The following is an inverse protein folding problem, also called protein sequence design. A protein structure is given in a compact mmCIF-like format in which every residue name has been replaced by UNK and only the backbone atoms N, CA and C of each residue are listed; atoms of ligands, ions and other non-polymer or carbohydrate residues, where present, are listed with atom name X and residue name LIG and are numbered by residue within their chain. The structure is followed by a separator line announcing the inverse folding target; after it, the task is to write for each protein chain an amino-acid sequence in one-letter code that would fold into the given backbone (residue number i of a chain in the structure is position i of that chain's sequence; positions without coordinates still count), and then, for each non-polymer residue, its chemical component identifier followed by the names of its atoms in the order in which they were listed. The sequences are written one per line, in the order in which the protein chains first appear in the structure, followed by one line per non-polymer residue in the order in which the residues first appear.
data_IF_716696104730
#
_entry.id   IF_716696104730
#
_cell.length_a   1.000
_cell.length_b   1.000
_cell.length_c   1.000
_cell.angle_alpha   90.00
_cell.angle_beta   90.00
_cell.angle_gamma   90.00
#
_symmetry.space_group_name_H-M   'P 1'
#
loop_
_entity.id
_entity.type
_entity.pdbx_description
1 polymer ?
#
# COMPACT_ATOMS: atom_id res chain seq x y z
N UNK A 1 -79.84 -49.75 -16.23
CA UNK A 1 -78.72 -49.39 -17.67
C UNK A 1 -77.62 -49.42 -17.06
N UNK A 2 -76.64 -49.95 -17.12
CA UNK A 2 -75.20 -49.83 -17.26
C UNK A 2 -74.47 -49.64 -18.77
N UNK A 3 -74.34 -48.30 -18.99
CA UNK A 3 -73.99 -47.60 -20.32
C UNK A 3 -72.66 -48.13 -20.77
N UNK A 4 -72.32 -49.32 -21.73
CA UNK A 4 -72.03 -49.79 -22.57
C UNK A 4 -71.42 -48.58 -23.21
N UNK A 5 -70.62 -48.30 -22.62
CA UNK A 5 -70.07 -47.15 -23.48
C UNK A 5 -68.59 -47.61 -24.56
N UNK A 6 -68.67 -47.65 -25.70
CA UNK A 6 -67.91 -47.93 -26.73
C UNK A 6 -66.21 -47.86 -26.52
N UNK A 7 -65.21 -49.15 -26.58
CA UNK A 7 -64.35 -48.83 -26.25
C UNK A 7 -63.18 -48.08 -26.99
N UNK A 8 -63.46 -47.54 -27.77
CA UNK A 8 -62.68 -46.13 -28.53
C UNK A 8 -63.13 -44.81 -27.78
N UNK A 9 -63.69 -44.84 -27.51
CA UNK A 9 -64.19 -43.52 -26.83
C UNK A 9 -63.77 -43.07 -25.40
N UNK A 10 -63.56 -44.28 -24.35
CA UNK A 10 -62.88 -44.19 -23.19
C UNK A 10 -61.87 -44.36 -23.50
N UNK A 11 -61.29 -44.82 -25.12
CA UNK A 11 -59.83 -45.16 -25.36
C UNK A 11 -59.37 -43.48 -25.40
N UNK A 12 -60.27 -42.63 -26.44
CA UNK A 12 -59.69 -41.45 -26.43
C UNK A 12 -60.29 -40.32 -25.55
N UNK A 13 -60.74 -40.48 -24.03
CA UNK A 13 -61.07 -39.22 -23.02
C UNK A 13 -60.48 -40.01 -22.24
N UNK A 14 -59.45 -41.35 -22.04
CA UNK A 14 -58.06 -41.06 -21.44
C UNK A 14 -56.89 -40.68 -21.95
N UNK A 15 -56.61 -41.11 -23.25
CA UNK A 15 -55.79 -40.20 -23.91
C UNK A 15 -56.18 -38.22 -23.88
N UNK A 16 -56.93 -37.66 -23.87
CA UNK A 16 -57.67 -36.51 -23.35
C UNK A 16 -56.72 -35.74 -21.91
N UNK A 17 -57.52 -36.86 -21.00
CA UNK A 17 -56.99 -36.73 -19.71
C UNK A 17 -55.78 -37.22 -19.36
N UNK A 18 -54.98 -37.86 -20.68
CA UNK A 18 -53.21 -37.70 -20.05
C UNK A 18 -52.61 -36.66 -20.77
N UNK A 19 -52.75 -36.06 -21.95
CA UNK A 19 -52.60 -34.65 -22.34
C UNK A 19 -52.48 -33.76 -21.60
N UNK A 20 -53.83 -33.51 -20.63
CA UNK A 20 -54.19 -32.37 -20.10
C UNK A 20 -53.14 -32.53 -18.64
N UNK A 21 -53.49 -33.85 -18.38
CA UNK A 21 -52.49 -33.88 -17.04
C UNK A 21 -51.11 -33.97 -17.53
N UNK A 22 -50.68 -34.21 -18.70
CA UNK A 22 -49.10 -33.43 -18.93
C UNK A 22 -48.79 -31.97 -19.35
N UNK A 23 -49.98 -31.57 -19.83
CA UNK A 23 -49.87 -29.82 -20.18
C UNK A 23 -49.69 -28.83 -17.97
N UNK A 24 -50.88 -29.73 -17.38
CA UNK A 24 -51.17 -29.31 -16.18
C UNK A 24 -49.42 -29.37 -15.24
N UNK A 25 -49.00 -30.74 -15.81
CA UNK A 25 -47.56 -31.08 -15.16
C UNK A 25 -46.65 -29.79 -15.57
N UNK A 26 -46.12 -29.86 -16.62
CA UNK A 26 -46.07 -28.55 -17.17
C UNK A 26 -45.67 -27.07 -17.17
N UNK A 27 -47.17 -26.77 -16.50
CA UNK A 27 -47.38 -25.68 -16.09
C UNK A 27 -47.35 -25.66 -14.30
N UNK A 28 -47.29 -26.30 -13.89
CA UNK A 28 -46.97 -26.57 -12.07
C UNK A 28 -45.29 -26.76 -11.93
N UNK A 29 -44.68 -27.36 -12.97
CA UNK A 29 -43.19 -27.27 -13.31
C UNK A 29 -42.67 -25.66 -13.52
N UNK A 30 -43.18 -25.33 -14.49
CA UNK A 30 -43.14 -23.80 -14.68
C UNK A 30 -43.68 -22.61 -14.07
N UNK A 31 -44.32 -22.99 -13.10
CA UNK A 31 -44.68 -21.90 -11.65
C UNK A 31 -43.49 -22.41 -10.51
N UNK A 32 -43.34 -23.62 -10.42
CA UNK A 32 -42.43 -23.81 -9.02
C UNK A 32 -40.92 -23.05 -9.88
N UNK A 33 -40.27 -23.56 -11.26
CA UNK A 33 -39.46 -22.88 -11.55
C UNK A 33 -39.40 -21.20 -11.38
N UNK A 34 -40.36 -20.48 -11.73
CA UNK A 34 -40.80 -19.14 -10.64
C UNK A 34 -40.53 -18.91 -10.04
N UNK A 35 -40.94 -19.37 -8.93
CA UNK A 35 -41.65 -19.02 -7.92
C UNK A 35 -39.83 -19.36 -7.09
N UNK A 36 -39.31 -20.47 -7.54
CA UNK A 36 -37.80 -20.76 -6.65
C UNK A 36 -36.74 -19.74 -7.57
N UNK A 37 -36.96 -18.78 -8.83
CA UNK A 37 -36.19 -17.62 -8.64
C UNK A 37 -36.61 -16.66 -8.23
N UNK A 38 -37.91 -16.33 -7.71
CA UNK A 38 -38.36 -15.46 -7.05
C UNK A 38 -37.68 -15.43 -5.51
N UNK A 39 -37.90 -15.96 -5.24
CA UNK A 39 -37.45 -16.74 -3.48
C UNK A 39 -35.65 -16.75 -3.70
N UNK A 40 -35.29 -17.27 -4.78
CA UNK A 40 -33.78 -16.43 -4.60
C UNK A 40 -33.68 -15.39 -5.17
N UNK A 41 -34.38 -14.50 -5.70
CA UNK A 41 -33.91 -12.82 -5.57
C UNK A 41 -34.38 -12.28 -4.97
N UNK A 42 -35.27 -12.55 -4.11
CA UNK A 42 -35.92 -11.74 -2.75
C UNK A 42 -34.38 -12.37 -1.69
N UNK A 43 -33.86 -13.28 -1.67
CA UNK A 43 -32.42 -13.95 -0.95
C UNK A 43 -31.59 -12.92 -1.19
N UNK A 44 -31.52 -12.61 -2.10
CA UNK A 44 -30.24 -11.94 -3.23
C UNK A 44 -30.44 -10.56 -2.59
N UNK A 45 -31.86 -10.06 -2.56
CA UNK A 45 -32.11 -8.30 -2.43
C UNK A 45 -31.97 -8.76 -0.92
N UNK A 46 -32.08 -9.11 -0.27
CA UNK A 46 -31.99 -9.15 1.34
C UNK A 46 -30.38 -8.79 1.72
N UNK A 47 -29.66 -10.09 1.01
CA UNK A 47 -28.25 -10.10 1.14
C UNK A 47 -28.14 -8.81 0.60
N UNK A 48 -28.14 -8.10 -0.72
CA UNK A 48 -27.70 -6.94 -1.14
C UNK A 48 -28.02 -5.61 -0.18
N UNK A 49 -29.12 -5.97 0.04
CA UNK A 49 -29.61 -4.31 1.28
C UNK A 49 -28.49 -5.23 2.69
N UNK A 50 -28.39 -6.04 3.30
CA UNK A 50 -27.81 -6.29 3.77
C UNK A 50 -26.39 -5.80 4.32
N UNK A 51 -25.75 -5.69 2.89
CA UNK A 51 -23.88 -5.69 3.08
C UNK A 51 -24.19 -4.09 2.71
N UNK A 52 -25.35 -3.44 2.34
CA UNK A 52 -25.32 -1.82 1.64
C UNK A 52 -25.80 -1.28 3.18
N UNK A 53 -26.52 -1.79 3.97
CA UNK A 53 -27.16 -1.16 5.31
C UNK A 53 -26.33 -2.05 6.82
N UNK A 54 -25.18 -2.67 6.16
CA UNK A 54 -24.53 -2.93 7.53
C UNK A 54 -23.61 -1.57 8.07
N UNK A 55 -24.14 -1.51 8.71
CA UNK A 55 -23.45 0.49 9.67
C UNK A 55 -22.10 0.71 9.75
N UNK A 56 -21.17 0.28 8.74
CA UNK A 56 -19.70 0.72 8.12
C UNK A 56 -19.68 0.76 6.77
N UNK A 57 -20.43 1.96 6.25
CA UNK A 57 -20.62 3.09 5.52
C UNK A 57 -19.00 2.47 4.77
N UNK A 58 -19.06 1.61 3.44
CA UNK A 58 -17.70 2.20 2.64
C UNK A 58 -17.33 3.43 2.32
N UNK A 59 -17.71 4.61 2.72
CA UNK A 59 -17.02 5.97 2.94
C UNK A 59 -16.31 6.48 4.28
N UNK A 60 -16.61 5.36 5.21
CA UNK A 60 -16.21 5.51 6.37
C UNK A 60 -15.31 4.61 6.75
N UNK A 61 -15.45 3.77 6.35
CA UNK A 61 -13.62 2.75 6.39
C UNK A 61 -12.89 3.53 5.26
N UNK A 62 -13.05 3.85 4.32
CA UNK A 62 -12.01 4.52 3.07
C UNK A 62 -11.83 6.18 3.99
N UNK A 63 -12.24 6.56 4.89
CA UNK A 63 -11.82 7.96 5.44
C UNK A 63 -11.08 7.44 6.60
N UNK A 64 -11.32 6.17 7.49
CA UNK A 64 -10.18 5.63 8.44
C UNK A 64 -9.36 5.51 8.12
N UNK A 65 -9.17 4.56 6.66
CA UNK A 65 -7.83 4.19 6.15
C UNK A 65 -7.17 5.34 6.15
N UNK A 66 -7.43 6.21 5.17
CA UNK A 66 -6.83 7.45 4.64
C UNK A 66 -6.44 8.50 5.95
N UNK A 67 -6.81 8.32 7.23
CA UNK A 67 -6.76 8.90 8.10
C UNK A 67 -5.55 8.05 9.14
N UNK A 68 -5.94 6.90 9.35
CA UNK A 68 -4.59 5.96 9.29
C UNK A 68 -3.52 5.89 8.67
N UNK A 69 -3.26 6.13 7.30
CA UNK A 69 -1.93 6.27 6.47
C UNK A 69 -1.39 7.22 6.61
N UNK A 70 -2.19 8.62 6.96
CA UNK A 70 -1.69 9.59 7.30
C UNK A 70 -1.34 10.12 8.29
N UNK A 71 -1.29 9.18 9.24
CA UNK A 71 -1.25 9.31 10.95
C UNK A 71 0.01 8.61 10.66
N UNK A 72 0.43 7.21 10.17
CA UNK A 72 1.18 6.25 9.80
C UNK A 72 2.31 7.11 8.82
N UNK A 73 2.40 8.22 7.94
CA UNK A 73 3.29 8.76 7.03
C UNK A 73 3.63 9.70 8.18
N UNK A 74 3.10 10.49 8.98
CA UNK A 74 3.94 11.50 10.07
C UNK A 74 4.33 10.69 11.09
N UNK A 75 4.01 9.64 11.38
CA UNK A 75 5.00 8.72 12.63
C UNK A 75 6.41 8.23 12.01
N UNK A 76 6.81 8.50 10.47
CA UNK A 76 7.55 7.35 9.87
C UNK A 76 8.66 8.57 9.65
N UNK A 77 7.54 9.78 9.25
CA UNK A 77 8.71 11.08 9.10
C UNK A 77 9.10 11.60 10.33
N UNK A 78 8.03 11.76 11.45
CA UNK A 78 9.20 11.76 12.86
C UNK A 78 10.02 11.32 13.22
N UNK A 79 9.99 9.79 12.84
CA UNK A 79 11.08 8.65 13.22
C UNK A 79 12.23 8.69 12.35
N UNK A 80 11.77 9.44 11.09
CA UNK A 80 13.13 9.49 9.57
C UNK A 80 13.66 11.34 10.70
N UNK A 81 13.20 11.98 10.89
CA UNK A 81 13.36 13.72 11.43
C UNK A 81 15.28 13.74 11.66
N UNK A 82 15.68 12.72 12.75
CA UNK A 82 16.75 12.42 13.03
C UNK A 82 18.10 11.43 11.82
N UNK A 83 17.36 10.90 10.81
CA UNK A 83 18.25 10.41 9.61
C UNK A 83 18.45 11.64 9.02
N UNK A 84 19.96 11.21 8.35
CA UNK A 84 20.23 11.82 6.91
C UNK A 84 20.93 11.17 5.94
N UNK A 85 21.15 11.20 4.82
CA UNK A 85 21.40 10.65 4.00
C UNK A 85 22.29 11.43 3.25
N UNK A 86 23.30 10.54 3.25
CA UNK A 86 24.86 10.98 2.05
C UNK A 86 24.66 10.45 0.98
N UNK A 87 25.43 10.89 -0.24
CA UNK A 87 25.42 10.07 -1.27
C UNK A 87 27.04 10.92 -1.82
N UNK A 88 27.26 10.00 -2.57
CA UNK A 88 28.75 10.52 -3.51
C UNK A 88 30.19 9.96 -2.90
N UNK A 89 29.48 9.79 -1.52
CA UNK A 89 31.25 8.92 -0.69
C UNK A 89 31.73 7.84 -1.66
N UNK A 90 33.17 7.35 -2.02
CA UNK A 90 33.23 6.30 -2.63
C UNK A 90 33.34 5.19 -1.69
N UNK A 91 33.04 3.85 -2.29
CA UNK A 91 33.14 2.78 -1.27
C UNK A 91 34.37 2.58 -1.20
N UNK A 92 34.47 2.51 0.59
CA UNK A 92 35.56 1.96 1.69
C UNK A 92 36.71 2.97 1.97
N UNK A 93 35.85 4.32 1.35
CA UNK A 93 36.57 5.74 1.84
C UNK A 93 36.49 5.61 3.79
N UNK A 94 35.54 5.12 3.73
CA UNK A 94 34.86 5.47 5.93
C UNK A 94 36.10 4.02 6.64
N UNK A 95 36.87 3.46 5.95
CA UNK A 95 37.25 2.41 6.81
C UNK A 95 36.46 1.30 7.33
N UNK A 96 36.94 1.18 8.73
CA UNK A 96 35.82 0.30 9.47
C UNK A 96 34.97 0.78 10.26
N UNK A 97 34.99 2.11 10.98
CA UNK A 97 33.98 2.70 11.44
C UNK A 97 32.99 3.61 11.17
N UNK A 98 32.23 3.67 10.04
CA UNK A 98 31.32 4.84 9.41
C UNK A 98 30.86 6.49 10.48
N UNK A 99 30.57 5.77 11.53
CA UNK A 99 30.09 6.68 12.44
C UNK A 99 31.56 7.98 12.59
N UNK A 100 32.57 7.11 12.91
CA UNK A 100 34.09 7.68 13.00
C UNK A 100 34.15 8.70 11.73
N UNK A 101 34.17 8.17 11.00
CA UNK A 101 34.30 8.94 9.42
C UNK A 101 33.41 10.45 9.08
N UNK A 102 32.26 9.92 9.50
CA UNK A 102 31.04 11.11 9.42
C UNK A 102 31.24 12.17 10.12
N UNK A 103 31.85 11.67 11.82
CA UNK A 103 32.01 12.47 12.46
C UNK A 103 33.27 13.49 12.48
N UNK A 104 34.15 13.21 11.69
CA UNK A 104 35.18 13.96 10.95
C UNK A 104 35.12 14.42 9.58
N UNK A 105 34.49 13.95 8.45
CA UNK A 105 34.60 14.74 7.36
C UNK A 105 33.23 15.78 7.51
N UNK A 106 31.93 15.58 7.80
CA UNK A 106 30.53 16.15 7.94
C UNK A 106 31.05 18.08 8.50
N UNK A 107 31.68 18.13 9.41
CA UNK A 107 32.17 19.05 9.49
C UNK A 107 33.17 19.69 8.57
N UNK A 108 33.75 19.00 8.42
CA UNK A 108 35.07 19.74 7.53
C UNK A 108 34.54 19.86 5.97
N UNK A 109 33.71 19.44 5.79
CA UNK A 109 32.75 19.53 4.02
C UNK A 109 31.87 20.63 4.14
N UNK A 110 31.11 20.87 5.52
CA UNK A 110 30.18 21.59 5.34
C UNK A 110 30.59 22.94 6.54
N UNK A 111 31.68 23.14 6.77
CA UNK A 111 31.89 24.19 7.62
C UNK A 111 31.38 24.31 8.82
N UNK A 112 30.15 23.69 9.39
CA UNK A 112 29.89 23.63 10.46
C UNK A 112 30.44 23.15 11.33
N UNK A 113 30.58 24.08 12.64
CA UNK A 113 31.41 23.56 13.97
C UNK A 113 30.04 23.18 15.03
N UNK A 114 29.79 22.00 15.19
CA UNK A 114 28.55 21.78 16.18
C UNK A 114 29.26 21.82 17.72
N UNK A 115 28.28 22.44 18.22
CA UNK A 115 28.33 22.42 20.10
C UNK A 115 26.92 21.80 20.40
N UNK A 116 27.76 20.71 21.19
CA UNK A 116 28.43 19.94 21.49
C UNK A 116 28.94 19.10 19.97
N UNK A 117 30.08 18.35 20.24
CA UNK A 117 30.31 17.22 19.10
C UNK A 117 29.59 16.64 18.28
N UNK A 118 29.34 16.30 17.14
CA UNK A 118 28.19 14.92 16.18
C UNK A 118 28.31 13.92 16.79
N UNK A 119 27.26 13.20 17.06
CA UNK A 119 27.17 12.04 17.59
C UNK A 119 26.27 11.49 17.07
N UNK A 120 26.62 10.35 16.59
CA UNK A 120 25.40 9.00 15.49
C UNK A 120 25.09 8.39 16.58
N UNK A 121 24.04 7.75 16.40
CA UNK A 121 22.79 6.60 17.23
C UNK A 121 23.67 5.63 16.16
N UNK A 122 23.41 5.56 15.10
CA UNK A 122 23.76 4.70 13.67
C UNK A 122 24.48 5.43 12.45
N UNK A 123 25.12 4.76 11.50
CA UNK A 123 25.84 4.82 10.78
C UNK A 123 25.69 4.05 9.32
N UNK A 124 25.23 3.59 8.72
CA UNK A 124 25.90 2.31 7.91
C UNK A 124 25.51 2.94 6.25
N UNK A 125 25.80 2.12 5.33
CA UNK A 125 25.70 2.00 3.91
C UNK A 125 24.28 1.00 3.31
N UNK A 126 23.32 1.62 2.91
CA UNK A 126 22.50 1.78 2.30
C UNK A 126 22.25 0.40 1.00
N UNK A 127 21.82 -1.06 1.23
CA UNK A 127 21.39 -1.90 0.13
C UNK A 127 22.74 -3.22 0.53
N UNK A 128 22.42 -3.63 -1.04
CA UNK A 128 23.38 -4.48 -1.13
C UNK A 128 24.58 -4.54 -1.68
N UNK A 129 26.35 -4.57 -1.09
CA UNK A 129 27.46 -4.57 -1.40
C UNK A 129 27.64 -4.65 -2.82
N UNK A 130 28.41 -3.15 -3.55
CA UNK A 130 28.41 -3.11 -5.09
C UNK A 130 29.58 -3.50 -5.22
N UNK A 131 29.98 -3.76 -6.52
CA UNK A 131 31.63 -3.85 -6.99
C UNK A 131 31.82 -2.88 -7.00
N UNK A 132 34.00 -2.85 -6.42
CA UNK A 132 34.45 -1.92 -6.15
C UNK A 132 34.53 -0.47 -7.71
N UNK A 133 34.58 -1.22 -8.58
CA UNK A 133 34.56 -0.63 -10.02
C UNK A 133 32.69 0.30 -10.26
N UNK A 134 31.45 -0.07 -9.80
CA UNK A 134 30.78 0.71 -9.62
C UNK A 134 31.19 2.07 -9.21
N UNK A 135 29.78 3.18 -10.77
CA UNK A 135 30.69 4.23 -10.59
C UNK A 135 29.23 4.90 -9.68
N UNK A 136 28.47 4.03 -9.24
CA UNK A 136 27.60 4.26 -8.05
C UNK A 136 27.73 3.80 -6.59
N UNK A 137 28.46 4.88 -5.75
CA UNK A 137 28.53 4.43 -4.69
C UNK A 137 27.21 4.45 -3.78
N UNK A 138 26.93 3.58 -2.78
CA UNK A 138 25.67 3.48 -2.14
C UNK A 138 25.55 4.63 -0.95
N UNK A 139 24.64 4.92 -0.98
CA UNK A 139 24.54 5.90 0.03
C UNK A 139 24.39 5.67 1.73
N UNK A 140 24.80 6.85 2.19
CA UNK A 140 25.10 6.19 4.01
C UNK A 140 23.80 6.52 4.41
N UNK A 141 23.32 6.00 5.53
CA UNK A 141 22.18 6.14 6.14
C UNK A 141 22.82 6.93 7.55
N UNK A 142 22.84 8.06 7.96
CA UNK A 142 22.99 8.29 9.50
C UNK A 142 22.07 8.86 10.15
N UNK A 143 21.83 8.22 11.75
CA UNK A 143 20.73 8.57 12.38
C UNK A 143 21.78 9.45 13.27
N UNK A 144 21.13 11.03 13.75
CA UNK A 144 22.22 11.37 14.78
C UNK A 144 21.44 11.75 15.86
N UNK A 145 21.83 11.94 17.02
CA UNK A 145 21.54 11.88 18.54
C UNK A 145 20.56 12.87 18.63
N UNK A 146 20.94 14.43 17.78
CA UNK A 146 20.25 15.30 18.00
C UNK A 146 19.77 15.85 16.64
N UNK A 147 17.86 15.80 16.67
CA UNK A 147 17.85 16.57 15.53
C UNK A 147 18.17 17.66 15.22
N UNK A 148 18.10 18.77 15.80
CA UNK A 148 18.43 20.08 15.70
C UNK A 148 20.32 19.91 14.84
N UNK A 149 20.94 19.28 15.20
CA UNK A 149 22.15 19.19 14.24
C UNK A 149 21.45 18.65 12.64
N UNK A 150 20.63 17.80 13.01
CA UNK A 150 20.78 16.97 11.19
C UNK A 150 19.81 17.85 10.93
N UNK A 151 18.83 18.56 11.40
CA UNK A 151 18.39 19.93 10.80
C UNK A 151 18.87 21.11 10.25
N UNK A 152 20.47 21.37 10.91
CA UNK A 152 21.27 22.22 10.91
C UNK A 152 22.09 21.66 9.33
N UNK A 153 22.84 20.88 9.56
CA UNK A 153 23.12 20.10 8.44
C UNK A 153 22.69 20.09 7.51
N UNK A 154 20.95 19.36 7.05
CA UNK A 154 20.34 19.58 5.73
C UNK A 154 20.34 20.98 5.35
N UNK A 155 19.88 21.73 6.35
CA UNK A 155 19.87 23.46 5.90
C UNK A 155 21.04 23.90 5.24
N UNK A 156 22.19 23.86 5.99
CA UNK A 156 23.35 24.13 5.13
C UNK A 156 23.68 23.67 3.62
N UNK A 157 23.39 22.35 3.62
CA UNK A 157 23.61 21.25 2.43
C UNK A 157 22.84 21.69 1.56
N UNK A 158 21.43 22.43 1.97
CA UNK A 158 20.53 22.56 0.44
C UNK A 158 21.28 24.03 0.20
N UNK A 159 21.58 25.30 1.02
CA UNK A 159 22.25 26.52 0.87
C UNK A 159 23.51 26.47 0.10
N UNK A 160 24.49 25.81 0.36
CA UNK A 160 25.67 25.32 0.00
C UNK A 160 25.85 25.07 -1.67
N UNK A 161 24.45 23.90 -1.50
CA UNK A 161 24.90 23.21 -2.51
C UNK A 161 25.70 21.55 -2.07
N UNK A 162 25.83 20.98 -3.79
CA UNK A 162 26.70 19.90 -3.81
C UNK A 162 28.24 20.20 -2.94
N UNK A 163 28.79 19.57 -2.21
CA UNK A 163 29.88 19.39 -1.47
C UNK A 163 30.65 18.18 -2.67
N UNK A 164 32.26 19.39 -3.04
CA UNK A 164 33.05 18.45 -3.81
C UNK A 164 34.11 18.34 -2.91
N UNK A 165 34.77 16.40 -2.83
CA UNK A 165 35.87 16.09 -2.29
C UNK A 165 36.18 15.10 -3.00
N UNK A 166 37.64 15.15 -2.78
CA UNK A 166 39.39 14.15 -3.80
C UNK A 166 38.17 14.14 -5.20
N UNK A 167 37.06 14.92 -5.73
CA UNK A 167 36.86 14.64 -7.00
C UNK A 167 35.22 14.09 -7.33
N UNK A 168 35.09 13.77 -6.06
CA UNK A 168 33.71 13.56 -6.12
C UNK A 168 32.39 14.32 -5.68
N UNK A 169 31.23 14.63 -5.91
CA UNK A 169 30.22 14.99 -5.52
C UNK A 169 29.15 14.58 -4.58
N UNK A 170 29.64 15.29 -3.32
CA UNK A 170 28.67 14.79 -2.19
C UNK A 170 27.55 15.43 -1.95
N UNK A 171 26.50 14.77 -2.02
CA UNK A 171 24.97 15.55 -1.37
C UNK A 171 25.04 14.92 0.36
N UNK A 172 24.01 16.23 0.64
CA UNK A 172 23.75 15.62 1.68
C UNK A 172 21.84 15.78 1.88
N UNK A 173 21.13 15.01 2.17
CA UNK A 173 19.56 15.26 1.85
C UNK A 173 19.29 14.69 3.23
N UNK A 174 18.10 14.98 3.52
CA UNK A 174 16.94 14.83 4.71
C UNK A 174 16.26 13.47 4.17
N UNK A 175 15.99 12.10 5.49
CA UNK A 175 15.60 11.48 5.28
C UNK A 175 13.98 11.13 5.38
N UNK A 176 13.24 10.86 4.11
CA UNK A 176 11.97 10.75 4.11
C UNK A 176 10.94 9.71 4.47
N UNK A 177 9.84 9.66 4.99
CA UNK A 177 8.78 8.55 4.05
C UNK A 177 8.54 8.40 2.40
N UNK A 178 8.51 6.97 2.35
CA UNK A 178 8.10 7.03 0.87
C UNK A 178 7.09 8.35 0.02
N UNK A 179 5.82 8.27 0.61
CA UNK A 179 5.18 9.18 0.52
C UNK A 179 5.27 10.43 0.50
N UNK A 180 6.18 11.24 1.57
CA UNK A 180 6.71 12.14 1.40
C UNK A 180 7.67 12.71 0.55
N UNK A 181 8.39 11.50 -0.05
CA UNK A 181 9.07 12.19 -0.82
C UNK A 181 8.78 11.91 -2.40
N UNK A 182 7.70 11.02 -2.63
CA UNK A 182 6.71 11.30 -3.55
C UNK A 182 5.96 12.67 -3.66
N UNK A 183 5.32 12.70 -2.86
CA UNK A 183 4.87 14.65 -2.32
C UNK A 183 5.86 15.30 -3.18
N UNK A 184 7.11 15.17 -2.61
CA UNK A 184 8.04 16.44 -2.89
C UNK A 184 8.57 16.65 -4.16
N UNK A 185 8.57 15.16 -4.99
CA UNK A 185 8.99 14.97 -5.95
C UNK A 185 7.69 15.47 -7.24
N UNK A 186 6.74 15.75 -6.56
CA UNK A 186 5.81 15.82 -8.08
C UNK A 186 5.68 17.63 -8.12
N UNK A 187 5.89 18.14 -6.90
CA UNK A 187 6.38 19.75 -7.31
C UNK A 187 7.75 20.09 -8.17
#
# INVERSE_FOLDING_TARGET
MQSNALPWITSFKKSQQWAQARRDGLYDMSIGGRDQIQSRDSDLEQRVVAVVDRPNTVPDRDRELLFLRSKLVDLEDRSCRDNVRSFGFPEHVEGVDVQTFLKETLPTLTGISFDPSMEFQRAHRLGPKRAEDSRRSRPIKSCLMRHTQARQLISTACTQGPFHADGYEIHVTADFSKETNERRNAF
#
